data_IF_487051566813
#
_entry.id   IF_487051566813
#
_cell.length_a   1.000
_cell.length_b   1.000
_cell.length_c   1.000
_cell.angle_alpha   90.00
_cell.angle_beta   90.00
_cell.angle_gamma   90.00
#
_symmetry.space_group_name_H-M   'P 1'
#
loop_
_entity.id
_entity.type
_entity.pdbx_description
1 polymer ?
#
# COMPACT_ATOMS: atom_id res chain seq x y z
N UNK A 1 -18.25 0.58 -8.46
CA UNK A 1 -16.73 -0.70 -8.25
C UNK A 1 -15.87 -0.22 -9.46
N UNK A 2 -15.22 0.47 -9.44
CA UNK A 2 -14.14 1.07 -10.47
C UNK A 2 -13.50 -0.01 -11.32
N UNK A 3 -13.67 0.14 -12.91
CA UNK A 3 -13.73 -0.92 -13.48
C UNK A 3 -12.10 -0.34 -14.26
N UNK A 4 -11.19 -0.93 -14.08
CA UNK A 4 -9.55 -0.12 -14.56
C UNK A 4 -9.14 -1.17 -16.00
N UNK A 5 -9.62 -2.35 -16.36
CA UNK A 5 -9.54 -2.36 -17.36
C UNK A 5 -9.39 -1.44 -18.64
N UNK A 6 -8.59 -1.64 -19.45
CA UNK A 6 -8.35 -1.12 -20.99
C UNK A 6 -8.49 0.47 -20.46
N UNK A 7 -8.36 1.15 -19.74
CA UNK A 7 -8.44 2.50 -19.54
C UNK A 7 -7.02 3.68 -19.45
N UNK A 8 -7.06 4.15 -20.81
CA UNK A 8 -6.46 4.57 -21.10
C UNK A 8 -5.75 5.95 -19.98
N UNK A 9 -6.82 6.60 -19.16
CA UNK A 9 -6.37 7.33 -18.06
C UNK A 9 -5.47 6.56 -17.08
N UNK A 10 -5.64 5.23 -16.68
CA UNK A 10 -4.94 4.60 -16.42
C UNK A 10 -3.53 4.39 -16.56
N UNK A 11 -2.88 4.21 -17.73
CA UNK A 11 -1.82 4.29 -18.71
C UNK A 11 -1.42 5.69 -18.62
N UNK A 12 -2.03 6.92 -18.58
CA UNK A 12 -1.63 8.19 -18.77
C UNK A 12 -1.13 8.43 -17.23
N UNK A 13 -1.92 7.92 -16.06
CA UNK A 13 -1.42 8.30 -15.47
C UNK A 13 -0.40 7.53 -14.37
N UNK A 14 -0.38 6.34 -14.68
CA UNK A 14 1.37 5.62 -14.53
C UNK A 14 1.97 6.04 -15.15
N UNK A 15 1.90 6.50 -16.49
CA UNK A 15 3.29 7.04 -17.20
C UNK A 15 3.68 8.43 -16.51
N UNK A 16 3.12 9.30 -16.17
CA UNK A 16 3.30 10.72 -15.10
C UNK A 16 3.91 10.13 -13.81
N UNK A 17 3.42 8.94 -13.25
CA UNK A 17 4.00 8.65 -12.09
C UNK A 17 5.56 8.13 -12.05
N UNK A 18 5.54 6.97 -13.04
CA UNK A 18 7.28 6.59 -13.59
C UNK A 18 8.26 7.64 -14.23
N UNK A 19 7.54 8.56 -14.76
CA UNK A 19 8.36 10.42 -15.06
C UNK A 19 8.78 10.80 -13.95
N UNK A 20 8.06 11.04 -13.00
CA UNK A 20 8.27 11.83 -11.77
C UNK A 20 8.93 10.79 -10.62
N UNK A 21 8.89 9.57 -10.78
CA UNK A 21 9.32 8.77 -9.66
C UNK A 21 11.16 8.31 -10.22
N UNK A 22 11.29 8.60 -11.85
CA UNK A 22 12.81 8.88 -12.67
C UNK A 22 13.28 9.58 -12.08
N UNK A 23 12.52 10.80 -12.26
CA UNK A 23 13.16 12.05 -12.37
C UNK A 23 13.75 12.58 -10.93
N UNK A 24 12.24 12.07 -9.94
CA UNK A 24 13.11 12.41 -8.30
C UNK A 24 14.38 11.63 -7.64
N UNK A 25 13.90 10.24 -8.11
CA UNK A 25 15.37 9.46 -7.76
C UNK A 25 16.64 10.16 -8.57
N UNK A 26 16.49 10.68 -9.60
CA UNK A 26 17.67 11.25 -10.22
C UNK A 26 17.93 12.66 -9.13
N UNK A 27 17.09 13.69 -9.05
CA UNK A 27 17.39 14.77 -8.21
C UNK A 27 17.88 14.30 -6.78
N UNK A 28 17.50 13.19 -5.85
CA UNK A 28 18.43 12.64 -5.13
C UNK A 28 19.59 11.84 -5.18
N UNK A 29 19.82 12.04 -6.12
CA UNK A 29 21.58 11.33 -6.48
C UNK A 29 21.44 9.73 -6.44
N UNK A 30 20.23 8.91 -6.64
CA UNK A 30 19.61 7.55 -6.52
C UNK A 30 19.34 6.71 -7.52
N UNK A 31 19.82 6.02 -8.13
CA UNK A 31 20.11 5.23 -9.22
C UNK A 31 19.14 4.29 -8.90
N UNK A 32 18.23 3.99 -10.09
CA UNK A 32 17.13 3.37 -9.81
C UNK A 32 16.78 2.05 -10.87
N UNK A 33 16.41 0.98 -10.66
CA UNK A 33 15.51 0.14 -11.76
C UNK A 33 14.27 0.54 -11.74
N UNK A 34 13.45 0.68 -12.55
CA UNK A 34 11.99 0.52 -12.80
C UNK A 34 11.29 -0.54 -12.96
N UNK A 35 10.43 -1.04 -12.23
CA UNK A 35 9.32 -1.68 -12.54
C UNK A 35 7.46 -1.32 -12.96
N UNK A 36 7.21 -1.46 -13.99
CA UNK A 36 6.15 -1.36 -14.59
C UNK A 36 5.13 -2.63 -14.23
N UNK A 37 3.94 -2.57 -14.11
CA UNK A 37 3.01 -3.35 -13.73
C UNK A 37 1.81 -3.33 -14.34
N UNK A 38 1.06 -3.70 -14.39
CA UNK A 38 -0.76 -3.29 -15.42
C UNK A 38 -1.03 -2.15 -14.60
N UNK A 39 -1.34 -2.07 -13.29
CA UNK A 39 -1.59 -1.04 -12.29
C UNK A 39 -0.92 -0.72 -11.58
N UNK A 40 0.81 -0.49 -11.17
CA UNK A 40 1.26 0.21 -10.77
C UNK A 40 2.33 0.23 -11.94
N UNK A 41 3.78 1.38 -10.66
CA UNK A 41 4.82 1.75 -11.57
C UNK A 41 5.55 1.51 -10.02
N UNK A 42 7.16 1.77 -9.69
CA UNK A 42 7.88 1.49 -8.96
C UNK A 42 9.37 1.60 -9.31
N UNK A 43 10.46 1.92 -8.56
CA UNK A 43 11.65 2.56 -8.52
C UNK A 43 12.15 1.24 -7.22
N UNK A 44 13.07 0.81 -7.69
CA UNK A 44 14.13 0.01 -6.81
C UNK A 44 15.34 0.38 -6.77
N UNK A 45 15.82 0.95 -5.81
CA UNK A 45 17.21 1.89 -5.43
C UNK A 45 18.56 0.69 -5.89
N UNK A 46 19.34 0.63 -6.84
CA UNK A 46 20.53 -0.02 -7.32
C UNK A 46 22.03 0.15 -6.33
N UNK A 47 21.20 -0.11 -5.10
CA UNK A 47 22.52 -0.30 -4.46
C UNK A 47 22.06 0.34 -3.04
N UNK A 48 22.69 0.63 -2.03
CA UNK A 48 22.13 1.69 -0.81
C UNK A 48 21.78 2.33 -0.97
N UNK A 49 20.86 2.89 -0.41
CA UNK A 49 20.04 4.35 -0.16
C UNK A 49 19.16 4.45 1.27
N UNK A 50 19.76 5.81 1.75
CA UNK A 50 19.28 5.87 3.09
C UNK A 50 17.41 5.72 3.36
N UNK A 51 16.78 5.58 4.32
CA UNK A 51 15.47 4.73 4.33
C UNK A 51 14.42 6.02 3.99
N UNK A 52 15.40 7.59 4.28
CA UNK A 52 14.26 8.95 4.07
C UNK A 52 14.25 9.28 2.81
N UNK A 53 15.32 8.87 2.01
CA UNK A 53 14.86 8.99 0.27
C UNK A 53 14.19 8.37 0.03
N UNK A 54 13.77 6.87 -0.12
CA UNK A 54 12.12 6.75 0.17
C UNK A 54 11.18 7.03 0.61
N UNK A 55 11.46 7.11 1.50
CA UNK A 55 10.12 7.98 2.74
C UNK A 55 9.65 9.39 1.47
N UNK A 56 10.78 9.64 1.21
CA UNK A 56 10.81 11.58 0.71
C UNK A 56 10.05 11.22 -1.07
N UNK A 57 10.28 10.36 -1.52
CA UNK A 57 10.11 10.09 -2.74
C UNK A 57 8.62 9.35 -2.72
N UNK A 58 8.32 8.60 -1.80
CA UNK A 58 6.65 8.51 -1.92
C UNK A 58 5.68 10.05 -1.27
N UNK A 59 6.63 10.44 -0.37
CA UNK A 59 5.97 11.66 -0.05
C UNK A 59 5.37 12.84 -1.31
N UNK A 60 6.55 13.25 -1.89
CA UNK A 60 6.74 13.87 -3.09
C UNK A 60 5.71 13.11 -4.25
N UNK A 61 5.58 12.06 -4.10
CA UNK A 61 4.89 11.42 -5.01
C UNK A 61 3.31 11.45 -4.86
N UNK A 62 2.94 11.61 -3.65
CA UNK A 62 1.79 11.63 -3.07
C UNK A 62 1.16 13.19 -3.50
N UNK A 63 1.86 14.03 -2.95
CA UNK A 63 2.00 15.68 -3.53
C UNK A 63 1.90 15.48 -4.88
N UNK A 64 2.94 15.02 -5.57
CA UNK A 64 2.73 15.60 -7.47
C UNK A 64 1.74 14.88 -7.65
N UNK A 65 1.02 13.86 -7.35
CA UNK A 65 -0.06 12.82 -8.22
C UNK A 65 -1.23 13.53 -7.87
N UNK A 66 -1.26 14.45 -6.49
CA UNK A 66 -2.99 14.90 -5.37
C UNK A 66 -3.94 15.08 -6.67
N UNK A 67 -3.62 15.59 -7.39
CA UNK A 67 -4.90 16.07 -8.69
C UNK A 67 -5.15 14.89 -8.82
N UNK A 68 -4.57 13.72 -9.40
CA UNK A 68 -4.95 12.86 -10.06
C UNK A 68 -6.86 12.20 -9.59
N UNK A 69 -7.28 12.07 -10.62
CA UNK A 69 -9.18 11.35 -10.31
C UNK A 69 -9.05 10.20 -10.38
N UNK A 70 -7.98 9.26 -10.88
CA UNK A 70 -7.91 7.76 -10.44
C UNK A 70 -7.53 7.60 -8.89
N UNK A 71 -8.35 7.04 -7.75
CA UNK A 71 -7.51 6.50 -6.18
C UNK A 71 -6.42 5.73 -6.81
N UNK A 72 -5.44 6.21 -6.13
CA UNK A 72 -3.60 5.92 -6.09
C UNK A 72 -3.22 5.79 -4.41
N UNK A 73 -2.40 4.51 -4.24
CA UNK A 73 -1.49 4.66 -2.69
C UNK A 73 -0.10 4.83 -3.40
N UNK A 74 0.82 6.09 -3.48
CA UNK A 74 2.19 5.68 -3.27
C UNK A 74 2.82 5.55 -1.80
N UNK A 75 3.77 4.63 -1.85
CA UNK A 75 4.17 4.06 -0.87
C UNK A 75 5.26 3.46 -0.37
N UNK A 76 6.29 3.80 0.06
CA UNK A 76 7.51 3.37 0.60
C UNK A 76 7.38 1.92 1.47
N UNK A 77 8.36 0.78 -0.04
CA UNK A 77 7.98 -0.63 0.61
C UNK A 77 8.87 -1.13 1.11
N UNK A 78 9.86 -0.70 1.63
CA UNK A 78 10.94 -0.54 2.74
C UNK A 78 12.25 -0.62 1.76
N UNK A 79 12.41 -1.10 0.49
CA UNK A 79 13.68 -1.25 -0.59
C UNK A 79 13.27 -0.55 -1.91
N UNK A 80 12.03 -0.17 -1.68
CA UNK A 80 11.15 0.72 -3.23
C UNK A 80 10.34 1.49 -2.70
N UNK A 81 9.92 2.30 -3.40
CA UNK A 81 8.75 2.92 -3.61
C UNK A 81 7.76 2.73 -5.04
N UNK A 82 6.59 2.34 -4.71
CA UNK A 82 5.34 2.12 -5.88
C UNK A 82 4.55 3.26 -6.00
N UNK A 83 3.81 3.09 -7.03
CA UNK A 83 2.69 3.89 -7.00
C UNK A 83 1.11 3.17 -7.49
N UNK A 84 0.41 2.53 -6.93
CA UNK A 84 -0.10 1.50 -7.14
C UNK A 84 -2.07 2.39 -7.40
N UNK A 85 -2.84 1.67 -8.55
CA UNK A 85 -3.64 2.54 -8.69
C UNK A 85 -4.38 1.48 -7.86
N UNK A 86 -5.28 2.63 -7.33
CA UNK A 86 -6.02 2.10 -6.34
C UNK A 86 -5.71 2.16 -4.84
N UNK A 87 -5.90 0.97 -3.77
CA UNK A 87 -5.27 1.22 -2.58
C UNK A 87 -6.32 0.06 -1.53
N UNK A 88 -5.29 -0.65 -0.74
CA UNK A 88 -6.08 -1.49 0.39
C UNK A 88 -7.01 -1.25 1.02
N UNK A 89 -7.71 -0.18 1.21
CA UNK A 89 -8.87 0.55 1.60
C UNK A 89 -10.17 -0.14 0.70
N UNK A 90 -9.97 0.06 -0.83
CA UNK A 90 -10.37 -0.12 -1.67
C UNK A 90 -10.97 -1.24 -1.65
N UNK A 91 -9.88 -2.18 -1.59
CA UNK A 91 -9.62 -4.31 -1.57
C UNK A 91 -10.45 -4.35 -0.73
N UNK A 92 -10.30 -3.52 0.63
CA UNK A 92 -10.94 -4.29 1.69
C UNK A 92 -12.27 -4.06 2.09
N UNK A 93 -13.16 -2.99 1.37
CA UNK A 93 -14.23 -2.37 1.35
C UNK A 93 -15.28 -3.90 0.06
N UNK A 94 -14.01 -4.01 -1.28
CA UNK A 94 -14.99 -4.73 -2.11
C UNK A 94 -14.69 -6.19 -1.32
N UNK A 95 -13.87 -6.78 -0.79
CA UNK A 95 -14.22 -7.86 0.17
C UNK A 95 -14.95 -7.80 1.06
N UNK A 96 -14.96 -7.01 2.41
CA UNK A 96 -16.40 -7.15 3.13
C UNK A 96 -17.42 -6.91 2.61
N UNK A 97 -17.86 -6.23 1.65
CA UNK A 97 -18.94 -6.12 0.55
C UNK A 97 -19.38 -7.43 -0.11
N UNK A 98 -18.34 -8.03 -0.18
CA UNK A 98 -18.49 -9.78 -0.95
C UNK A 98 -18.69 -10.72 0.05
N UNK A 99 -18.17 -10.68 1.55
CA UNK A 99 -18.09 -11.35 2.29
C UNK A 99 -19.81 -11.29 3.40
N UNK A 100 -19.93 -9.98 3.09
CA UNK A 100 -21.20 -9.39 3.72
C UNK A 100 -21.17 -9.36 5.41
N UNK A 101 -19.58 -8.76 6.01
CA UNK A 101 -19.46 -8.63 6.85
C UNK A 101 -19.23 -7.42 7.28
N UNK A 102 -19.20 -6.37 7.89
CA UNK A 102 -19.10 -4.94 8.73
C UNK A 102 -17.94 -4.80 8.82
N UNK A 103 -17.31 -3.53 9.16
CA UNK A 103 -15.55 -3.16 9.78
C UNK A 103 -15.30 -3.73 11.14
N UNK A 104 -16.63 -3.48 12.35
CA UNK A 104 -16.35 -3.61 13.26
C UNK A 104 -16.25 -5.79 13.59
N UNK A 105 -16.42 -6.26 12.23
CA UNK A 105 -16.37 -7.66 12.45
C UNK A 105 -14.95 -8.01 11.23
N UNK A 106 -14.31 -6.99 11.31
CA UNK A 106 -12.82 -7.15 10.02
C UNK A 106 -11.75 -6.51 10.85
N UNK A 107 -10.39 -7.45 10.93
CA UNK A 107 -9.21 -7.21 11.31
C UNK A 107 -8.87 -7.16 10.02
N UNK A 108 -7.54 -6.28 10.14
CA UNK A 108 -6.66 -6.23 9.25
C UNK A 108 -5.23 -6.18 9.90
N UNK A 109 -4.26 -6.68 9.53
CA UNK A 109 -3.12 -7.12 10.20
C UNK A 109 -1.78 -6.71 9.10
N UNK A 110 -1.16 -5.57 9.42
CA UNK A 110 -0.26 -5.22 8.28
C UNK A 110 1.10 -4.42 8.79
N UNK A 111 1.55 -4.08 8.70
CA UNK A 111 3.29 -3.56 9.18
C UNK A 111 3.75 -2.43 8.70
N UNK A 112 2.55 -1.54 7.91
CA UNK A 112 2.84 -0.57 7.12
C UNK A 112 1.74 0.53 7.42
N UNK A 113 1.52 1.04 8.06
CA UNK A 113 0.45 2.22 9.01
C UNK A 113 0.80 3.83 9.07
N UNK A 114 2.26 4.21 8.50
CA UNK A 114 2.95 5.71 8.41
C UNK A 114 2.27 5.88 7.21
N UNK A 115 2.33 7.24 6.95
CA UNK A 115 1.76 7.91 5.79
C UNK A 115 2.32 7.56 4.76
N UNK A 116 3.68 6.85 4.40
CA UNK A 116 4.12 6.76 3.54
C UNK A 116 3.26 5.04 3.18
N UNK A 117 3.08 4.33 3.92
CA UNK A 117 2.62 2.43 4.56
C UNK A 117 0.97 2.91 3.48
N UNK A 118 1.43 1.14 2.91
CA UNK A 118 -0.34 0.86 2.17
C UNK A 118 -1.11 0.54 2.86
N UNK A 119 -1.08 0.38 4.30
CA UNK A 119 -1.97 -0.06 5.50
C UNK A 119 -2.44 1.14 5.87
N UNK A 120 -2.04 2.45 5.92
CA UNK A 120 -2.69 3.14 6.20
C UNK A 120 -3.83 3.98 6.31
N UNK A 121 -4.59 3.80 5.17
CA UNK A 121 -6.16 4.20 4.75
C UNK A 121 -6.84 3.09 5.36
N UNK A 122 -6.22 1.60 5.93
CA UNK A 122 -7.36 0.77 5.97
C UNK A 122 -7.95 1.53 7.25
N UNK A 123 -7.07 1.62 8.34
CA UNK A 123 -8.03 2.31 9.13
C UNK A 123 -9.05 2.86 9.17
N UNK A 124 -9.51 3.50 7.91
CA UNK A 124 -10.89 3.88 7.83
C UNK A 124 -12.11 3.46 7.88
N UNK A 125 -11.92 1.93 7.56
CA UNK A 125 -12.88 0.78 7.26
C UNK A 125 -12.25 -0.62 8.07
N UNK A 126 -11.55 -0.40 8.69
CA UNK A 126 -11.31 -1.91 9.74
C UNK A 126 -10.55 -2.01 11.06
N UNK A 127 -11.06 -2.32 11.96
CA UNK A 127 -9.98 -2.61 13.28
C UNK A 127 -8.54 -3.16 12.62
N UNK A 128 -7.46 -2.59 13.49
CA UNK A 128 -6.12 -3.14 12.90
C UNK A 128 -5.37 -3.97 13.66
N UNK A 129 -4.56 -4.45 13.79
CA UNK A 129 -3.23 -4.90 14.25
C UNK A 129 -1.84 -4.76 13.56
N UNK A 130 -1.30 -3.90 14.16
CA UNK A 130 0.53 -3.10 13.91
C UNK A 130 1.20 -4.52 13.83
N UNK A 131 2.09 -4.93 13.58
CA UNK A 131 2.87 -6.11 13.57
C UNK A 131 4.50 -5.94 12.64
N UNK A 132 5.42 -5.82 13.55
CA UNK A 132 6.62 -5.70 13.22
C UNK A 132 7.15 -6.43 12.41
N UNK A 133 6.48 -8.22 12.52
CA UNK A 133 7.37 -9.44 11.48
C UNK A 133 6.16 -10.13 11.10
N UNK A 134 6.60 -10.72 10.12
CA UNK A 134 5.91 -12.55 10.04
C UNK A 134 5.47 -13.26 11.16
N UNK A 135 6.83 -13.34 11.97
CA UNK A 135 6.76 -13.97 13.52
C UNK A 135 5.35 -13.20 14.85
N UNK A 136 5.85 -12.01 14.55
CA UNK A 136 4.61 -11.40 15.38
C UNK A 136 3.38 -12.12 14.71
N UNK A 137 3.28 -11.56 13.22
CA UNK A 137 1.35 -12.35 12.95
C UNK A 137 1.46 -13.25 13.59
N UNK A 138 1.81 -14.29 13.13
CA UNK A 138 2.00 -16.02 13.74
C UNK A 138 1.47 -15.90 15.14
N UNK A 139 2.45 -15.22 15.51
CA UNK A 139 2.04 -15.31 17.41
C UNK A 139 0.38 -14.42 17.55
N UNK A 140 0.44 -13.60 17.01
CA UNK A 140 -1.03 -13.35 17.28
C UNK A 140 -2.40 -13.78 16.90
N UNK A 141 -2.22 -14.55 15.57
CA UNK A 141 -2.91 -14.75 15.10
C UNK A 141 -3.14 -16.52 15.94
N UNK A 142 -2.27 -16.66 16.44
CA UNK A 142 -2.11 -18.20 17.48
C UNK A 142 -3.21 -17.97 18.78
N UNK A 143 -2.66 -16.68 19.15
CA UNK A 143 -3.83 -16.07 20.44
C UNK A 143 -5.07 -15.72 19.92
N UNK A 144 -5.22 -15.43 19.09
CA UNK A 144 -6.98 -14.87 18.56
C UNK A 144 -7.31 -16.52 18.36
N UNK A 145 -6.98 -16.96 17.57
CA UNK A 145 -7.59 -18.30 17.30
C UNK A 145 -8.01 -18.72 18.78
N UNK A 146 -6.91 -19.29 19.39
CA UNK A 146 -7.30 -19.81 21.11
C UNK A 146 -8.14 -19.05 21.46
N UNK A 147 -7.82 -17.82 21.85
CA UNK A 147 -9.40 -17.14 22.18
C UNK A 147 -10.83 -17.35 21.58
N UNK A 148 -10.93 -17.17 20.70
CA UNK A 148 -12.04 -17.75 19.66
C UNK A 148 -12.41 -18.88 19.85
N UNK A 149 -12.07 -19.89 19.88
CA UNK A 149 -12.01 -21.31 20.57
C UNK A 149 -12.59 -21.55 21.57
N UNK A 150 -11.90 -20.95 22.52
CA UNK A 150 -12.68 -20.71 24.19
C UNK A 150 -13.76 -20.48 24.26
N UNK A 151 -14.10 -18.75 23.48
CA UNK A 151 -15.33 -18.59 23.50
C UNK A 151 -16.13 -19.06 23.34
N UNK A 152 -15.62 -20.27 21.98
CA UNK A 152 -16.98 -21.11 21.65
C UNK A 152 -17.40 -22.19 22.50
N UNK A 153 -17.00 -22.17 23.77
CA UNK A 153 -17.04 -23.24 24.25
C UNK A 153 -18.18 -23.14 25.60
N UNK A 154 -18.19 -22.08 25.96
CA UNK A 154 -19.14 -20.93 27.01
C UNK A 154 -20.30 -20.31 26.28
#
# INVERSE_FOLDING_TARGET
>A
MYDWRDNDDVRMFLDRAEEFLTSYAKHLGVQVDVLRKEYAVGVLPKGDTIYENLEEMALASQAELSDAKIPFCAFNGGNDVFVDVGNKHIGLQALMKYLNVAGSQTLHVGDRFTLTGNDAKVREAASILWVASPDETTFFMRLLYRDILNARIL
#
